data_IF_584712459773
#
_entry.id   IF_584712459773
#
_cell.length_a   1.000
_cell.length_b   1.000
_cell.length_c   1.000
_cell.angle_alpha   90.00
_cell.angle_beta   90.00
_cell.angle_gamma   90.00
#
_symmetry.space_group_name_H-M   'P 1'
#
loop_
_entity.id
_entity.type
_entity.pdbx_description
1 polymer ?
#
# COMPACT_ATOMS: atom_id res chain seq x y z
N UNK A 1 -2.75 -19.66 -3.95
CA UNK A 1 -2.76 -21.31 -4.61
C UNK A 1 -2.93 -22.23 -3.75
N UNK A 2 -3.53 -23.37 -3.94
CA UNK A 2 -3.95 -24.47 -3.47
C UNK A 2 -3.15 -24.71 -2.44
N UNK A 3 -3.68 -25.68 -1.34
CA UNK A 3 -2.69 -25.69 0.10
C UNK A 3 -2.26 -26.99 -0.17
N UNK A 4 -1.22 -27.52 0.48
CA UNK A 4 -0.44 -28.34 0.09
C UNK A 4 -0.11 -29.03 1.79
N UNK A 5 0.47 -30.91 1.95
CA UNK A 5 0.75 -31.64 3.07
C UNK A 5 1.98 -30.72 3.42
N UNK A 6 1.99 -31.07 4.77
CA UNK A 6 3.10 -30.56 4.87
C UNK A 6 4.67 -31.82 4.93
N UNK A 7 4.31 -33.10 4.54
CA UNK A 7 5.16 -34.07 4.38
C UNK A 7 6.76 -33.62 3.82
N UNK A 8 7.08 -33.05 2.49
CA UNK A 8 7.95 -33.14 2.42
C UNK A 8 8.77 -31.84 3.06
N UNK A 9 8.43 -31.24 3.97
CA UNK A 9 9.23 -29.62 4.89
C UNK A 9 9.56 -30.15 5.98
N UNK A 10 8.54 -31.30 6.59
CA UNK A 10 8.43 -31.17 8.51
C UNK A 10 9.33 -31.95 8.28
N UNK A 11 9.90 -31.93 10.04
CA UNK A 11 10.91 -33.23 10.49
C UNK A 11 9.85 -32.82 12.06
N UNK A 12 10.13 -34.30 12.90
CA UNK A 12 9.35 -34.52 13.73
C UNK A 12 8.02 -34.45 14.02
N UNK A 13 7.24 -34.39 15.11
CA UNK A 13 5.98 -34.67 15.63
C UNK A 13 5.20 -35.47 14.99
N UNK A 14 3.99 -35.50 15.34
CA UNK A 14 2.56 -36.42 14.82
C UNK A 14 1.76 -35.88 14.08
N UNK A 15 1.28 -35.80 12.97
CA UNK A 15 0.17 -35.47 12.13
C UNK A 15 -1.42 -36.42 12.40
N UNK A 16 -2.13 -35.71 13.00
CA UNK A 16 -3.47 -36.20 13.59
C UNK A 16 -4.88 -35.49 12.40
N UNK A 17 -5.52 -36.09 12.21
CA UNK A 17 -6.84 -35.11 11.31
C UNK A 17 -7.92 -35.34 12.05
N UNK A 18 -8.24 -34.52 12.26
CA UNK A 18 -9.60 -34.10 13.16
C UNK A 18 -10.69 -33.66 12.29
N UNK A 19 -11.02 -34.66 11.65
CA UNK A 19 -12.41 -34.34 10.23
C UNK A 19 -13.55 -33.76 11.21
N UNK A 20 -14.34 -33.82 12.61
CA UNK A 20 -15.27 -33.49 13.36
C UNK A 20 -14.72 -32.17 14.14
N UNK A 21 -13.88 -31.63 14.50
CA UNK A 21 -13.54 -30.57 14.93
C UNK A 21 -14.56 -29.21 13.93
N UNK A 22 -15.46 -29.03 15.10
CA UNK A 22 -16.17 -27.47 14.37
C UNK A 22 -15.06 -26.11 15.42
N UNK A 23 -14.48 -25.81 14.09
CA UNK A 23 -13.92 -24.39 14.45
C UNK A 23 -14.44 -22.98 14.71
N UNK A 24 -14.17 -22.07 15.65
CA UNK A 24 -15.00 -20.76 15.28
C UNK A 24 -13.76 -20.24 14.64
N UNK A 25 -13.85 -19.66 13.09
CA UNK A 25 -13.01 -18.88 12.91
C UNK A 25 -13.91 -17.48 12.30
N UNK A 26 -14.99 -17.24 12.79
CA UNK A 26 -15.50 -15.65 12.33
C UNK A 26 -15.92 -14.98 11.78
N UNK A 27 -15.59 -16.02 10.41
CA UNK A 27 -15.88 -15.96 9.20
C UNK A 27 -14.27 -15.51 8.03
N UNK A 28 -13.22 -15.36 8.67
CA UNK A 28 -11.96 -14.87 8.33
C UNK A 28 -10.81 -15.87 7.59
N UNK A 29 -11.24 -17.19 7.57
CA UNK A 29 -10.34 -18.39 7.18
C UNK A 29 -11.28 -19.34 6.69
N UNK A 30 -10.22 -20.30 6.11
CA UNK A 30 -11.58 -21.87 5.26
C UNK A 30 -10.97 -22.76 6.81
N UNK A 31 -12.49 -22.72 6.86
CA UNK A 31 -12.48 -23.88 8.81
C UNK A 31 -11.54 -25.15 8.11
N UNK A 32 -11.30 -25.52 6.93
CA UNK A 32 -10.39 -27.02 6.61
C UNK A 32 -9.06 -26.81 7.10
N UNK A 33 -8.60 -25.65 7.51
CA UNK A 33 -7.06 -25.39 7.56
C UNK A 33 -6.74 -25.92 9.27
N UNK A 34 -7.81 -26.27 9.47
CA UNK A 34 -7.89 -26.36 11.28
C UNK A 34 -8.47 -27.65 11.44
N UNK A 35 -8.18 -28.77 10.11
CA UNK A 35 -9.18 -30.20 10.31
C UNK A 35 -8.21 -31.04 10.43
N UNK A 36 -6.53 -30.71 10.02
CA UNK A 36 -5.37 -31.41 10.29
C UNK A 36 -4.45 -30.86 11.38
N UNK A 37 -4.00 -31.50 12.39
CA UNK A 37 -2.73 -30.58 12.90
C UNK A 37 -1.50 -31.64 12.75
N UNK A 38 -0.29 -30.95 13.50
CA UNK A 38 0.88 -31.41 13.81
C UNK A 38 0.94 -31.27 15.26
N UNK A 39 1.60 -31.65 16.07
CA UNK A 39 1.91 -31.62 17.86
C UNK A 39 2.92 -32.53 17.87
N UNK A 40 3.56 -31.20 18.79
CA UNK A 40 4.77 -32.31 19.39
C UNK A 40 4.90 -33.72 19.95
N UNK A 41 5.91 -34.59 19.75
CA UNK A 41 5.54 -35.67 20.57
C UNK A 41 6.78 -36.48 21.08
N UNK A 42 7.10 -36.37 22.47
CA UNK A 42 8.36 -37.17 23.24
C UNK A 42 9.37 -35.79 23.37
N UNK A 43 9.89 -35.67 24.15
CA UNK A 43 11.23 -34.63 24.64
C UNK A 43 10.13 -33.27 24.95
N UNK A 44 11.30 -32.24 24.28
CA UNK A 44 11.05 -30.74 24.69
C UNK A 44 10.76 -30.22 23.16
N UNK A 45 10.57 -30.81 22.02
CA UNK A 45 10.85 -30.12 21.01
C UNK A 45 9.35 -31.01 20.47
N UNK A 46 8.54 -29.44 19.41
CA UNK A 46 7.69 -29.59 18.74
C UNK A 46 8.14 -30.06 17.58
N UNK A 47 7.25 -29.64 16.38
CA UNK A 47 7.54 -30.17 14.66
C UNK A 47 8.36 -29.16 14.45
N UNK A 48 9.50 -29.30 13.35
CA UNK A 48 10.78 -28.53 12.84
C UNK A 48 10.71 -28.16 11.10
N UNK A 49 10.17 -27.31 10.90
CA UNK A 49 9.95 -27.05 9.30
C UNK A 49 11.11 -26.54 8.88
N UNK A 50 11.63 -26.81 7.20
CA UNK A 50 12.28 -26.55 6.01
C UNK A 50 12.04 -25.94 4.93
N UNK A 51 11.78 -24.95 4.57
CA UNK A 51 11.06 -24.62 3.66
C UNK A 51 11.51 -23.90 2.56
N UNK A 52 12.00 -24.49 1.24
CA UNK A 52 12.72 -24.28 0.13
C UNK A 52 12.21 -22.95 -0.50
N UNK A 53 12.52 -22.05 -0.31
CA UNK A 53 12.57 -20.50 -0.95
C UNK A 53 13.79 -19.44 -1.14
N UNK A 54 13.30 -18.58 -1.89
CA UNK A 54 14.96 -17.67 -2.26
C UNK A 54 15.01 -16.68 -1.14
N UNK A 55 15.72 -16.16 -1.01
CA UNK A 55 16.90 -15.42 -0.19
C UNK A 55 15.79 -13.64 -0.27
N UNK A 56 15.22 -13.09 0.81
CA UNK A 56 14.58 -12.45 0.96
C UNK A 56 13.14 -11.92 1.95
N UNK A 57 12.55 -11.23 2.32
CA UNK A 57 11.80 -11.01 3.24
C UNK A 57 10.19 -11.60 3.08
N UNK A 58 9.79 -12.65 3.92
CA UNK A 58 8.06 -13.34 4.28
C UNK A 58 7.64 -12.20 5.57
N UNK A 59 5.93 -12.41 4.94
CA UNK A 59 5.21 -12.62 6.29
C UNK A 59 4.79 -14.55 6.36
N UNK A 60 5.34 -15.01 7.61
CA UNK A 60 4.92 -16.12 7.67
C UNK A 60 3.92 -16.41 8.85
N UNK A 61 2.85 -17.02 8.38
CA UNK A 61 1.20 -16.69 9.10
C UNK A 61 1.37 -18.26 9.29
N UNK A 62 1.03 -18.58 10.66
CA UNK A 62 0.73 -19.74 11.80
C UNK A 62 -0.50 -19.65 12.16
N UNK A 63 -1.34 -20.98 11.69
CA UNK A 63 -2.61 -21.32 12.00
C UNK A 63 -2.71 -21.87 13.37
N UNK A 64 -3.36 -21.83 14.15
CA UNK A 64 -3.10 -22.35 15.38
C UNK A 64 -4.97 -22.77 15.89
N UNK A 65 -5.72 -24.30 16.59
CA UNK A 65 -6.79 -23.85 17.14
C UNK A 65 -6.92 -24.51 18.52
N UNK A 66 -7.24 -24.60 19.69
CA UNK A 66 -6.83 -25.39 20.15
C UNK A 66 -8.25 -26.95 20.69
N UNK A 67 -7.89 -27.75 20.25
CA UNK A 67 -9.19 -28.71 20.31
C UNK A 67 -9.21 -29.76 21.42
N UNK A 68 -8.04 -29.67 21.92
CA UNK A 68 -7.78 -30.80 23.25
C UNK A 68 -8.37 -30.54 24.01
N UNK A 69 -9.69 -30.88 25.14
CA UNK A 69 -9.68 -30.44 26.58
C UNK A 69 -8.68 -30.40 27.18
N UNK A 70 -8.22 -31.07 27.42
CA UNK A 70 -7.11 -30.38 28.46
C UNK A 70 -5.95 -29.59 28.48
N UNK A 71 -6.05 -28.66 27.53
CA UNK A 71 -5.59 -27.85 27.03
C UNK A 71 -6.15 -26.58 26.55
N UNK A 72 -7.69 -26.35 26.82
CA UNK A 72 -8.72 -25.32 26.87
C UNK A 72 -8.49 -24.71 28.03
N UNK A 73 -7.82 -23.95 28.72
CA UNK A 73 -7.32 -23.44 29.88
C UNK A 73 -6.18 -22.50 29.07
N UNK A 74 -6.37 -21.15 29.94
CA UNK A 74 -5.31 -20.42 30.12
C UNK A 74 -4.21 -20.72 31.11
N UNK A 75 -2.93 -21.12 30.26
CA UNK A 75 -1.53 -21.56 30.96
C UNK A 75 -1.40 -23.34 30.50
N UNK A 76 -2.35 -24.11 29.85
CA UNK A 76 -2.55 -25.21 29.65
C UNK A 76 -1.52 -25.99 28.48
N UNK A 77 -1.46 -25.02 27.77
CA UNK A 77 -0.39 -25.04 26.67
C UNK A 77 0.58 -23.90 26.43
N UNK A 78 1.66 -23.83 26.56
CA UNK A 78 2.64 -22.79 26.10
C UNK A 78 3.79 -22.96 25.42
N UNK A 79 4.52 -22.51 24.60
CA UNK A 79 5.33 -22.59 23.64
C UNK A 79 5.92 -21.10 23.03
N UNK A 80 7.25 -21.54 22.63
CA UNK A 80 7.86 -20.77 21.56
C UNK A 80 7.92 -21.13 20.17
N UNK A 81 7.68 -19.84 19.33
CA UNK A 81 7.90 -20.22 18.32
C UNK A 81 9.23 -19.68 17.44
N UNK A 82 9.89 -20.06 16.92
CA UNK A 82 11.47 -19.42 16.13
C UNK A 82 11.16 -19.81 14.62
N UNK A 83 11.53 -18.34 14.15
CA UNK A 83 11.56 -18.37 12.59
C UNK A 83 12.90 -18.22 12.48
N UNK A 84 13.88 -18.75 11.37
CA UNK A 84 15.06 -17.82 11.80
C UNK A 84 15.98 -18.83 12.52
N UNK A 85 16.03 -19.54 13.43
CA UNK A 85 16.22 -19.28 15.03
C UNK A 85 16.19 -18.28 15.83
N UNK A 86 15.52 -17.61 15.23
CA UNK A 86 14.94 -16.44 16.34
C UNK A 86 13.80 -16.27 16.49
N UNK A 87 13.74 -16.26 18.67
CA UNK A 87 12.34 -16.61 18.80
C UNK A 87 11.19 -15.28 18.31
N UNK A 88 10.15 -15.60 17.52
CA UNK A 88 9.51 -15.02 16.47
C UNK A 88 8.22 -14.84 17.57
N UNK A 89 7.94 -15.71 18.14
CA UNK A 89 6.39 -15.79 18.96
C UNK A 89 7.21 -16.45 20.65
N UNK A 90 6.75 -15.80 21.79
CA UNK A 90 7.38 -16.09 22.79
C UNK A 90 6.30 -16.16 23.77
N UNK A 91 6.08 -17.63 24.68
CA UNK A 91 5.05 -18.14 25.43
C UNK A 91 3.44 -17.92 25.05
N UNK A 92 3.66 -18.56 23.02
CA UNK A 92 1.80 -18.26 22.85
C UNK A 92 1.35 -19.24 23.91
N UNK A 93 0.38 -19.31 24.01
CA UNK A 93 -1.05 -19.44 24.68
C UNK A 93 -2.29 -19.46 23.75
N UNK A 94 -2.41 -20.49 22.95
CA UNK A 94 -3.20 -21.10 22.03
C UNK A 94 -4.33 -20.02 22.47
N UNK A 95 -5.02 -20.71 23.12
CA UNK A 95 -6.57 -20.37 24.13
C UNK A 95 -6.80 -18.92 24.68
N UNK A 96 -5.71 -18.39 25.40
CA UNK A 96 -5.61 -17.19 25.94
C UNK A 96 -5.80 -15.96 24.77
N UNK A 97 -4.54 -16.31 23.41
CA UNK A 97 -4.80 -15.35 22.27
C UNK A 97 -5.85 -15.57 21.99
N UNK A 98 -6.49 -16.61 21.61
CA UNK A 98 -8.13 -16.87 20.69
C UNK A 98 -8.93 -16.06 21.18
N UNK A 99 -9.10 -15.52 22.44
CA UNK A 99 -10.08 -15.30 23.29
C UNK A 99 -10.11 -13.84 23.27
N UNK A 100 -9.70 -13.34 22.79
CA UNK A 100 -9.57 -11.27 22.53
C UNK A 100 -9.60 -11.06 23.56
N UNK A 101 -9.94 -9.82 23.97
CA UNK A 101 -10.39 -8.78 24.97
C UNK A 101 -11.88 -9.47 25.16
N UNK A 102 -12.55 -9.93 25.35
CA UNK A 102 -13.52 -10.78 25.31
C UNK A 102 -13.53 -11.84 26.36
N UNK A 103 -14.84 -12.27 27.27
CA UNK A 103 -14.73 -13.90 27.89
C UNK A 103 -15.08 -14.79 26.72
N UNK A 104 -14.60 -15.19 25.55
CA UNK A 104 -14.95 -15.75 24.86
C UNK A 104 -14.29 -16.94 24.85
N UNK A 105 -14.95 -18.19 25.27
CA UNK A 105 -13.90 -19.56 25.22
C UNK A 105 -12.95 -19.67 24.46
N UNK A 106 -11.62 -19.55 24.59
CA UNK A 106 -10.46 -19.79 23.18
C UNK A 106 -10.66 -20.82 22.86
N UNK A 107 -11.20 -22.36 23.21
CA UNK A 107 -11.15 -23.63 22.79
C UNK A 107 -11.93 -23.53 21.57
N UNK A 108 -11.59 -24.82 20.60
CA UNK A 108 -11.94 -24.52 19.02
C UNK A 108 -12.34 -23.14 18.38
N UNK A 109 -11.07 -22.14 18.77
CA UNK A 109 -10.78 -21.01 17.67
C UNK A 109 -10.38 -20.70 17.22
N UNK A 110 -10.09 -20.71 16.05
CA UNK A 110 -9.03 -20.34 14.86
C UNK A 110 -8.10 -19.50 15.33
N UNK A 111 -6.82 -19.25 15.86
CA UNK A 111 -5.88 -18.24 15.92
C UNK A 111 -4.91 -18.23 14.66
N UNK A 112 -4.43 -16.77 14.12
CA UNK A 112 -3.65 -16.66 12.91
C UNK A 112 -2.54 -15.47 13.65
N UNK A 113 -1.65 -16.25 13.44
CA UNK A 113 -0.13 -15.11 13.87
C UNK A 113 0.36 -15.50 13.37
N UNK A 114 1.10 -14.13 12.89
CA UNK A 114 1.98 -13.47 11.61
C UNK A 114 3.14 -13.05 12.13
N UNK A 115 4.13 -13.48 11.71
CA UNK A 115 5.53 -13.10 11.78
C UNK A 115 6.35 -12.92 10.91
N UNK A 116 7.49 -11.89 11.00
CA UNK A 116 8.42 -11.57 9.93
C UNK A 116 9.49 -12.25 9.59
N UNK A 117 9.48 -13.05 8.78
CA UNK A 117 10.98 -13.29 8.30
C UNK A 117 12.30 -12.84 7.39
N UNK A 118 13.28 -13.12 7.54
CA UNK A 118 14.31 -12.83 6.33
C UNK A 118 15.34 -14.05 6.31
N UNK A 119 14.74 -14.89 4.89
CA UNK A 119 15.72 -15.70 4.61
C UNK A 119 16.83 -15.14 3.77
N UNK A 120 17.97 -16.04 4.28
CA UNK A 120 19.64 -15.60 3.87
C UNK A 120 20.42 -16.72 3.00
N UNK A 121 19.93 -18.20 3.38
CA UNK A 121 20.57 -19.36 3.06
C UNK A 121 19.85 -20.52 1.81
N UNK A 122 18.26 -19.67 1.33
CA UNK A 122 17.88 -20.27 0.37
C UNK A 122 16.54 -21.36 1.24
N UNK A 123 16.67 -21.34 2.81
CA UNK A 123 15.83 -22.03 3.03
C UNK A 123 14.90 -21.02 4.63
N UNK A 124 13.37 -21.32 4.45
CA UNK A 124 13.05 -20.77 5.87
C UNK A 124 12.85 -21.79 6.79
N UNK A 125 13.16 -21.47 8.16
CA UNK A 125 13.41 -22.79 9.19
C UNK A 125 12.31 -22.13 10.31
N UNK A 126 11.15 -23.11 10.57
CA UNK A 126 10.59 -22.44 11.80
C UNK A 126 10.59 -23.98 12.59
N UNK A 127 10.91 -23.47 13.92
CA UNK A 127 11.11 -24.42 15.08
C UNK A 127 10.02 -24.13 16.31
N UNK A 128 9.29 -25.08 16.93
CA UNK A 128 8.34 -24.99 17.97
C UNK A 128 9.07 -25.73 19.24
N UNK A 129 9.18 -24.50 20.09
CA UNK A 129 9.67 -25.09 21.64
C UNK A 129 8.81 -25.56 23.01
N UNK A 130 8.64 -26.46 23.09
CA UNK A 130 7.89 -26.89 24.22
C UNK A 130 8.02 -25.96 25.40
N UNK A 131 7.24 -25.26 26.07
CA UNK A 131 7.42 -25.18 27.72
C UNK A 131 6.64 -26.05 28.76
N UNK A 132 5.01 -25.58 28.47
CA UNK A 132 4.43 -26.67 29.39
C UNK A 132 3.91 -27.60 29.01
N UNK A 133 3.04 -27.44 27.12
CA UNK A 133 2.46 -28.83 26.88
C UNK A 133 2.90 -28.28 25.61
N UNK A 134 2.91 -29.68 24.31
CA UNK A 134 3.26 -30.09 23.15
C UNK A 134 3.30 -28.76 22.59
N UNK A 135 3.74 -28.50 21.55
CA UNK A 135 3.16 -27.56 20.61
C UNK A 135 2.55 -28.21 19.68
N UNK A 136 1.73 -27.45 18.74
CA UNK A 136 0.46 -27.95 17.89
C UNK A 136 0.89 -26.33 16.59
N UNK A 137 0.52 -27.05 15.77
CA UNK A 137 0.31 -26.22 14.28
C UNK A 137 -0.47 -26.65 13.36
N UNK A 138 -1.30 -26.21 12.55
CA UNK A 138 -2.49 -26.68 11.91
C UNK A 138 -2.64 -26.32 10.34
N UNK A 139 -1.82 -25.32 10.05
CA UNK A 139 -1.13 -24.58 9.09
C UNK A 139 -0.12 -23.58 8.75
N UNK A 140 0.64 -23.33 7.84
CA UNK A 140 1.91 -22.42 7.48
C UNK A 140 1.67 -21.77 5.91
N UNK A 141 1.47 -20.82 6.48
CA UNK A 141 1.43 -20.22 4.90
C UNK A 141 2.71 -19.32 5.08
N UNK A 142 3.65 -19.05 4.27
CA UNK A 142 4.77 -18.66 3.39
C UNK A 142 3.83 -17.67 2.30
N UNK A 143 4.56 -16.27 2.78
CA UNK A 143 4.02 -15.14 1.74
C UNK A 143 5.43 -14.49 1.40
N UNK A 144 6.12 -14.28 0.84
CA UNK A 144 7.12 -13.42 0.29
C UNK A 144 6.52 -11.79 0.99
N UNK A 145 6.81 -11.12 1.54
CA UNK A 145 6.37 -9.73 2.23
C UNK A 145 5.36 -9.28 1.27
N UNK A 146 6.07 -9.22 0.06
CA UNK A 146 5.66 -7.94 -1.04
C UNK A 146 3.85 -8.32 -1.59
N UNK A 147 3.79 -9.74 -1.36
CA UNK A 147 2.32 -10.56 -1.46
C UNK A 147 1.92 -10.54 -0.60
N UNK A 148 2.01 -10.10 0.73
CA UNK A 148 0.79 -9.60 1.43
C UNK A 148 0.40 -7.85 1.81
N UNK A 149 -0.46 -7.87 1.57
CA UNK A 149 -1.77 -6.45 1.65
C UNK A 149 -1.03 -5.85 3.15
N UNK A 150 -0.32 -4.78 2.99
CA UNK A 150 -0.40 -3.94 3.95
C UNK A 150 -1.89 -3.86 5.07
N UNK A 151 -1.99 -3.88 6.26
CA UNK A 151 -2.68 -3.67 6.83
C UNK A 151 -3.56 -1.53 7.31
N UNK A 152 -3.93 -1.66 6.39
CA UNK A 152 -4.37 -0.13 6.65
C UNK A 152 -4.86 0.60 8.27
N UNK A 153 -5.19 1.49 8.29
CA UNK A 153 -5.02 1.63 9.84
C UNK A 153 -7.04 2.35 9.58
N UNK A 154 -7.40 3.15 8.63
CA UNK A 154 -8.31 3.93 8.61
C UNK A 154 -8.15 4.17 6.77
N UNK A 155 -9.76 4.36 7.01
CA UNK A 155 -10.42 4.64 5.28
C UNK A 155 -11.13 5.40 5.38
N UNK A 156 -11.22 7.04 4.76
CA UNK A 156 -12.40 8.09 4.72
C UNK A 156 -12.72 8.30 2.50
N UNK A 157 -13.83 8.34 2.57
CA UNK A 157 -14.41 8.66 1.01
C UNK A 157 -15.19 10.09 0.96
N UNK A 158 -15.37 10.24 -0.35
CA UNK A 158 -16.57 10.84 -0.48
C UNK A 158 -17.41 10.49 -0.18
N UNK A 159 -19.25 11.64 -0.35
CA UNK A 159 -20.34 10.92 0.18
C UNK A 159 -20.49 9.93 -0.18
N UNK A 160 -21.31 8.80 0.79
CA UNK A 160 -21.65 7.44 0.68
C UNK A 160 -22.96 7.55 -0.46
N UNK A 161 -23.25 5.92 -1.33
CA UNK A 161 -24.88 6.08 -1.25
C UNK A 161 -25.62 5.67 -0.12
N UNK A 162 -25.31 4.68 0.99
CA UNK A 162 -25.90 5.02 2.30
C UNK A 162 -24.64 4.85 3.59
N UNK A 163 -24.60 4.52 4.58
CA UNK A 163 -24.21 4.40 5.80
C UNK A 163 -24.13 2.55 6.02
N UNK A 164 -24.53 1.93 5.29
CA UNK A 164 -24.38 0.85 4.96
C UNK A 164 -23.19 0.24 4.17
N UNK A 165 -22.78 1.54 3.66
CA UNK A 165 -21.71 0.62 2.11
C UNK A 165 -20.16 1.89 2.79
N UNK A 166 -19.64 1.42 4.43
CA UNK A 166 -19.09 2.67 4.29
C UNK A 166 -17.66 2.80 3.91
N UNK A 167 -16.66 3.27 3.78
CA UNK A 167 -15.17 3.56 3.22
C UNK A 167 -14.33 2.19 3.72
N UNK A 168 -14.60 2.07 5.14
CA UNK A 168 -13.85 0.66 6.13
C UNK A 168 -14.41 -0.40 5.64
N UNK A 169 -15.30 -0.34 4.55
CA UNK A 169 -15.66 -1.71 4.05
C UNK A 169 -14.80 -2.58 2.78
N UNK A 170 -14.33 -1.43 2.04
CA UNK A 170 -13.71 -1.87 1.38
C UNK A 170 -11.71 -1.95 1.70
N UNK A 171 -11.31 -1.87 3.06
CA UNK A 171 -9.77 -2.50 3.83
C UNK A 171 -10.43 -3.77 5.03
N UNK A 172 -11.92 -4.30 4.57
CA UNK A 172 -11.78 -5.24 6.14
C UNK A 172 -11.19 -6.27 5.83
N UNK A 173 -10.91 -6.53 4.46
CA UNK A 173 -9.97 -7.84 4.10
C UNK A 173 -11.70 -9.16 3.81
N UNK A 174 -12.81 -8.08 3.75
CA UNK A 174 -14.27 -8.93 3.76
C UNK A 174 -14.86 -8.98 2.34
N UNK A 175 -14.59 -9.93 1.42
CA UNK A 175 -14.73 -10.18 -0.38
C UNK A 175 -16.44 -9.60 -0.02
N UNK A 176 -17.52 -9.41 0.98
CA UNK A 176 -18.97 -9.61 1.09
C UNK A 176 -19.06 -8.15 1.85
N UNK A 177 -18.39 -7.17 1.97
CA UNK A 177 -18.76 -6.19 2.24
C UNK A 177 -17.97 -4.95 1.23
N UNK A 178 -18.56 -4.24 1.54
CA UNK A 178 -18.60 -2.99 0.10
C UNK A 178 -18.70 -1.39 0.86
N UNK A 179 -17.53 -0.15 0.15
CA UNK A 179 -17.73 0.34 0.38
C UNK A 179 -18.52 1.05 -1.57
N UNK A 180 -19.35 2.15 -0.86
CA UNK A 180 -20.33 2.83 -2.47
C UNK A 180 -20.49 4.00 -2.24
N UNK A 181 -20.17 4.57 -3.11
CA UNK A 181 -20.40 6.21 -3.13
C UNK A 181 -21.48 6.32 -4.05
N UNK A 182 -22.07 8.22 -3.50
CA UNK A 182 -22.77 8.60 -4.54
C UNK A 182 -22.91 8.29 -5.90
N UNK A 183 -24.39 8.65 -7.09
CA UNK A 183 -24.02 8.07 -8.04
C UNK A 183 -23.72 9.34 -8.87
N UNK A 184 -22.51 9.91 -8.39
CA UNK A 184 -22.09 10.79 -9.83
C UNK A 184 -20.55 10.53 -9.76
N UNK A 185 -20.00 11.16 -10.60
CA UNK A 185 -18.48 11.08 -10.99
C UNK A 185 -17.64 11.80 -9.99
N UNK A 186 -16.27 12.24 -10.03
CA UNK A 186 -15.30 13.08 -8.86
C UNK A 186 -15.33 11.71 -7.79
N UNK A 187 -15.84 10.48 -7.68
CA UNK A 187 -15.82 9.69 -6.18
C UNK A 187 -14.27 9.41 -5.80
N UNK A 188 -14.20 9.53 -4.74
CA UNK A 188 -13.00 9.17 -3.99
C UNK A 188 -12.80 8.07 -2.99
N UNK A 189 -12.09 7.29 -2.46
CA UNK A 189 -11.81 6.65 -1.57
C UNK A 189 -9.77 6.43 -1.13
N UNK A 190 -10.03 7.03 -0.06
CA UNK A 190 -8.38 7.27 0.37
C UNK A 190 -8.27 6.19 1.69
N UNK A 191 -7.14 6.04 1.75
CA UNK A 191 -6.86 4.24 3.25
C UNK A 191 -5.27 5.06 3.86
N UNK A 192 -5.14 5.25 4.68
CA UNK A 192 -4.60 5.22 5.98
C UNK A 192 -3.71 4.30 5.97
N UNK A 193 -2.41 4.31 6.29
CA UNK A 193 -1.64 2.87 6.11
C UNK A 193 -0.99 2.97 7.40
N UNK A 194 -0.87 4.58 8.00
CA UNK A 194 -0.61 4.37 9.18
C UNK A 194 0.84 4.92 9.27
N UNK A 195 1.82 4.88 8.65
CA UNK A 195 3.16 4.81 8.01
C UNK A 195 3.66 4.94 6.33
N UNK A 196 4.74 5.74 6.14
CA UNK A 196 5.01 6.00 4.57
C UNK A 196 5.34 4.60 4.40
N UNK A 197 4.90 3.72 3.22
CA UNK A 197 5.63 2.79 2.41
C UNK A 197 6.16 2.51 1.49
N UNK A 198 7.21 1.80 0.86
CA UNK A 198 6.96 2.30 -0.38
C UNK A 198 5.98 1.17 -1.37
N UNK A 199 5.28 1.55 -2.09
CA UNK A 199 4.10 0.61 -2.40
C UNK A 199 4.22 -0.10 -3.66
N UNK A 200 4.39 -1.04 -3.87
CA UNK A 200 4.67 -1.93 -5.11
C UNK A 200 3.51 -2.08 -5.92
N UNK A 201 2.15 -2.54 -5.55
CA UNK A 201 1.15 -2.54 -6.16
C UNK A 201 -0.14 -2.54 -5.39
N UNK A 202 -1.26 -2.03 -6.15
CA UNK A 202 -2.74 -1.98 -5.44
C UNK A 202 -3.77 -3.12 -6.45
N UNK A 203 -4.56 -3.69 -5.88
CA UNK A 203 -5.11 -4.67 -6.24
C UNK A 203 -6.55 -3.80 -5.92
N UNK A 204 -7.48 -3.70 -6.90
CA UNK A 204 -8.51 -3.03 -6.60
C UNK A 204 -9.49 -4.72 -7.68
N UNK A 205 -10.70 -4.49 -6.26
CA UNK A 205 -11.59 -5.55 -6.30
C UNK A 205 -13.11 -4.72 -6.65
N UNK A 206 -12.99 -4.77 -7.59
CA UNK A 206 -14.79 -4.16 -8.00
C UNK A 206 -15.53 -4.44 -7.70
N UNK A 207 -17.31 -4.28 -7.10
CA UNK A 207 -18.38 -4.58 -7.64
C UNK A 207 -18.64 -4.66 -8.91
N UNK A 208 -20.50 -5.48 -8.97
CA UNK A 208 -20.51 -4.87 -10.84
C UNK A 208 -20.40 -3.39 -10.99
N UNK A 209 -20.63 -2.31 -10.05
CA UNK A 209 -20.25 -1.07 -10.58
C UNK A 209 -18.83 -0.75 -10.29
N UNK A 210 -18.43 0.65 -11.08
CA UNK A 210 -16.90 0.59 -11.17
C UNK A 210 -16.30 1.88 -11.89
N UNK A 211 -15.47 1.87 -11.41
CA UNK A 211 -14.86 3.10 -12.29
C UNK A 211 -14.13 3.00 -13.75
N UNK A 212 -14.39 3.50 -15.10
CA UNK A 212 -13.82 3.79 -15.99
C UNK A 212 -12.62 4.63 -15.94
N UNK A 213 -12.59 5.49 -15.50
CA UNK A 213 -11.53 6.59 -15.40
C UNK A 213 -11.28 6.82 -14.26
N UNK A 214 -10.25 6.26 -13.51
CA UNK A 214 -10.02 6.93 -12.42
C UNK A 214 -8.10 6.74 -12.42
N UNK A 215 -8.07 7.57 -11.04
CA UNK A 215 -6.29 7.38 -10.74
C UNK A 215 -6.23 6.83 -9.53
N UNK A 216 -5.04 6.20 -9.42
CA UNK A 216 -4.39 6.18 -8.14
C UNK A 216 -3.34 7.24 -7.17
N UNK A 217 -3.54 8.44 -6.34
CA UNK A 217 -2.92 9.13 -5.72
C UNK A 217 -2.41 8.57 -4.16
N UNK A 218 -0.98 8.82 -4.31
CA UNK A 218 -0.33 8.88 -2.93
C UNK A 218 -0.01 9.98 -2.36
N UNK A 219 0.27 10.35 -0.83
CA UNK A 219 0.37 11.27 0.04
C UNK A 219 0.77 10.95 1.03
N UNK A 220 1.80 11.94 1.36
CA UNK A 220 2.60 11.79 3.16
C UNK A 220 1.71 12.16 4.20
N UNK A 221 0.89 13.52 4.08
CA UNK A 221 -0.15 14.11 4.59
C UNK A 221 -1.98 13.79 5.01
N UNK A 222 -2.27 13.16 3.68
CA UNK A 222 -3.65 12.84 3.38
C UNK A 222 -4.26 14.17 2.93
N UNK A 223 -3.38 15.12 2.69
CA UNK A 223 -3.74 16.14 2.15
C UNK A 223 -3.50 17.15 0.81
N UNK A 224 -2.33 17.04 0.39
CA UNK A 224 -1.78 16.72 -0.91
C UNK A 224 -1.38 15.74 -1.33
N UNK A 225 -1.87 15.64 -2.57
CA UNK A 225 -2.33 14.43 -3.60
C UNK A 225 -1.14 14.40 -4.81
N UNK A 226 -0.63 13.14 -5.01
CA UNK A 226 0.20 12.73 -5.88
C UNK A 226 -0.39 11.70 -6.97
N UNK A 227 -0.59 12.33 -8.33
CA UNK A 227 -0.88 10.78 -8.99
C UNK A 227 0.39 10.26 -9.39
N UNK A 228 -0.08 8.58 -8.88
CA UNK A 228 0.79 7.39 -9.65
C UNK A 228 0.49 6.86 -10.30
N UNK A 229 -0.74 6.64 -10.40
CA UNK A 229 -1.36 5.98 -11.62
C UNK A 229 -2.58 6.34 -12.14
N UNK A 230 -2.58 6.71 -13.50
CA UNK A 230 -3.79 6.98 -14.29
C UNK A 230 -4.21 5.97 -15.40
N UNK A 231 -5.35 5.69 -15.40
CA UNK A 231 -6.32 5.12 -16.81
C UNK A 231 -7.50 5.58 -17.22
N UNK A 232 -7.58 5.45 -18.38
CA UNK A 232 -9.15 5.84 -19.10
C UNK A 232 -10.41 4.97 -19.37
N UNK A 233 -9.53 3.31 -18.81
CA UNK A 233 -9.99 2.45 -20.05
C UNK A 233 -10.04 1.28 -18.86
N UNK A 234 -10.46 1.67 -17.25
CA UNK A 234 -11.01 0.89 -16.58
C UNK A 234 -12.26 -0.15 -16.89
N UNK A 235 -12.03 -1.40 -16.61
CA UNK A 235 -12.72 -2.19 -16.84
C UNK A 235 -13.70 -3.05 -15.84
N UNK A 236 -13.89 -2.85 -13.94
CA UNK A 236 -14.10 -3.85 -13.37
C UNK A 236 -13.66 -4.89 -13.03
N UNK A 237 -13.99 -5.47 -11.92
CA UNK A 237 -14.00 -6.79 -11.70
C UNK A 237 -12.57 -6.37 -11.03
N UNK A 238 -11.48 -7.32 -11.60
CA UNK A 238 -10.49 -7.66 -10.33
C UNK A 238 -9.12 -7.15 -11.10
N UNK A 239 -8.35 -5.64 -10.91
CA UNK A 239 -7.48 -4.66 -11.56
C UNK A 239 -6.52 -4.99 -10.65
N UNK A 240 -5.33 -4.94 -11.23
CA UNK A 240 -3.97 -5.02 -10.82
C UNK A 240 -3.07 -4.16 -11.13
N UNK A 241 -3.14 -2.99 -10.23
CA UNK A 241 -1.95 -1.48 -10.32
C UNK A 241 -0.54 -1.53 -10.07
N UNK A 242 0.41 -1.69 -10.52
CA UNK A 242 1.82 -1.23 -10.21
C UNK A 242 1.93 -0.10 -10.11
N UNK A 243 2.47 0.26 -9.03
CA UNK A 243 3.19 1.81 -8.93
C UNK A 243 4.79 1.28 -8.44
N UNK A 244 5.70 0.46 -8.24
CA UNK A 244 6.98 0.10 -8.75
C UNK A 244 7.38 1.31 -7.32
N UNK A 245 7.39 0.81 -6.16
CA UNK A 245 7.73 1.41 -4.81
C UNK A 245 7.46 3.38 -4.86
N UNK A 246 5.91 3.50 -5.59
CA UNK A 246 6.18 5.07 -5.00
C UNK A 246 5.86 5.30 -3.21
N UNK A 247 6.63 6.03 -2.87
CA UNK A 247 6.38 6.18 -1.47
C UNK A 247 4.75 7.08 -0.82
N UNK A 248 4.25 6.50 -0.16
CA UNK A 248 3.13 7.07 0.39
C UNK A 248 2.83 7.00 1.55
N UNK A 249 2.08 7.30 2.89
CA UNK A 249 1.43 6.75 3.98
C UNK A 249 -0.38 6.63 3.29
N UNK A 250 -0.54 7.68 3.06
CA UNK A 250 -2.04 7.50 2.20
C UNK A 250 -2.16 6.97 0.94
N UNK A 251 -3.14 6.33 0.71
CA UNK A 251 -3.34 5.70 -0.81
C UNK A 251 -4.80 6.42 -1.20
N UNK A 252 -5.09 7.00 -2.38
CA UNK A 252 -6.43 7.56 -2.73
C UNK A 252 -6.81 6.76 -4.00
N UNK A 253 -7.88 6.21 -4.41
CA UNK A 253 -8.16 5.98 -5.52
C UNK A 253 -9.39 7.09 -5.80
N UNK A 254 -8.94 7.87 -6.64
CA UNK A 254 -10.43 8.74 -7.18
C UNK A 254 -10.21 8.36 -8.48
N UNK A 255 -12.19 8.16 -8.36
CA UNK A 255 -13.06 7.65 -9.62
C UNK A 255 -13.50 9.15 -10.64
N UNK A 256 -12.45 9.41 -11.82
CA UNK A 256 -13.13 10.37 -12.57
C UNK A 256 -13.87 10.10 -13.35
N UNK A 257 -14.81 9.18 -13.89
CA UNK A 257 -16.03 8.85 -14.71
C UNK A 257 -15.95 7.57 -14.12
N UNK A 258 -17.32 7.31 -13.65
CA UNK A 258 -18.31 5.72 -13.72
C UNK A 258 -18.26 5.48 -14.87
N UNK A 259 -18.18 3.61 -14.93
CA UNK A 259 -18.19 2.95 -16.02
C UNK A 259 -19.71 2.65 -15.87
N UNK A 260 -20.77 2.34 -15.03
CA UNK A 260 -21.92 1.96 -15.15
C UNK A 260 -22.78 3.55 -14.63
N UNK A 261 -24.04 3.19 -14.29
CA UNK A 261 -24.85 4.36 -13.91
C UNK A 261 -25.34 4.54 -12.72
N UNK A 262 -24.43 3.34 -11.80
CA UNK A 262 -24.59 3.57 -10.12
C UNK A 262 -23.43 3.67 -9.71
N UNK A 263 -23.30 4.34 -8.38
CA UNK A 263 -22.13 4.75 -7.85
C UNK A 263 -20.76 3.64 -8.02
N UNK A 264 -19.56 4.79 -8.04
CA UNK A 264 -18.30 3.80 -7.53
C UNK A 264 -18.31 2.56 -6.26
N UNK A 265 -18.10 1.13 -6.49
CA UNK A 265 -18.61 0.65 -5.45
C UNK A 265 -17.45 -1.21 -5.53
N UNK A 266 -17.05 -1.07 -4.20
CA UNK A 266 -15.96 -1.46 -4.21
C UNK A 266 -15.74 -2.99 -3.36
N UNK A 267 -15.46 -4.33 -3.37
CA UNK A 267 -15.41 -4.69 -2.46
C UNK A 267 -13.80 -4.85 -1.65
N UNK A 268 -12.57 -4.64 -2.35
CA UNK A 268 -11.39 -4.81 -1.14
C UNK A 268 -10.71 -3.44 -2.14
N UNK A 269 -9.85 -2.71 -1.28
CA UNK A 269 -8.43 -2.14 -2.01
C UNK A 269 -7.30 -2.69 -1.05
N UNK A 270 -6.54 -3.69 -1.95
CA UNK A 270 -5.56 -4.24 -1.20
C UNK A 270 -4.79 -3.29 -1.62
N UNK A 271 -3.50 -3.39 -0.53
CA UNK A 271 -2.76 -2.34 -1.14
C UNK A 271 -0.93 -3.20 -0.76
N UNK A 272 -0.39 -3.15 -1.48
CA UNK A 272 1.09 -4.39 -1.59
C UNK A 272 2.31 -3.39 -1.46
N UNK A 273 3.37 -3.44 -0.70
CA UNK A 273 4.96 -2.96 -0.56
C UNK A 273 5.46 -3.38 -1.36
N UNK A 274 6.88 -2.88 -1.94
CA UNK A 274 7.24 -3.55 -3.09
C UNK A 274 8.19 -4.35 -2.96
N UNK A 275 8.77 -4.94 -3.81
CA UNK A 275 9.90 -5.75 -3.94
C UNK A 275 11.02 -5.67 -3.47
N UNK A 276 11.81 -5.98 -2.83
CA UNK A 276 13.27 -6.11 -2.54
C UNK A 276 13.61 -4.36 -2.03
N UNK A 277 14.57 -3.92 -2.15
CA UNK A 277 15.06 -2.64 -1.91
C UNK A 277 15.05 -1.96 -3.41
N UNK A 278 13.87 -1.00 -3.01
CA UNK A 278 13.27 -0.23 -3.74
C UNK A 278 14.10 1.18 -4.24
N UNK A 279 14.49 1.20 -5.32
CA UNK A 279 14.77 2.58 -5.69
C UNK A 279 13.95 3.58 -5.94
N UNK A 280 13.68 4.45 -4.98
CA UNK A 280 12.32 5.59 -5.39
C UNK A 280 12.06 5.81 -6.77
N UNK A 281 10.68 5.96 -7.07
CA UNK A 281 10.90 7.05 -8.38
C UNK A 281 10.88 8.02 -8.59
N UNK A 282 12.48 8.65 -8.65
CA UNK A 282 13.03 10.02 -8.63
C UNK A 282 12.86 10.92 -10.04
N UNK A 283 12.70 12.16 -9.64
CA UNK A 283 12.28 13.05 -10.80
C UNK A 283 13.71 14.30 -10.60
N UNK A 284 13.51 14.48 -12.03
CA UNK A 284 14.93 15.50 -11.90
C UNK A 284 13.69 17.17 -12.10
N UNK A 285 14.29 17.80 -11.29
CA UNK A 285 13.83 19.38 -11.07
C UNK A 285 14.78 20.19 -12.54
N UNK A 286 13.84 20.94 -13.32
CA UNK A 286 14.53 21.60 -14.08
C UNK A 286 13.16 22.97 -15.06
N UNK A 287 13.73 22.79 -15.86
CA UNK A 287 12.75 23.77 -16.87
C UNK A 287 13.25 24.61 -18.17
N UNK A 288 13.47 25.64 -18.33
CA UNK A 288 13.90 26.85 -19.08
C UNK A 288 14.25 28.18 -18.53
N UNK A 289 15.29 28.28 -19.39
CA UNK A 289 15.61 30.19 -19.12
C UNK A 289 15.53 30.63 -20.15
N UNK A 290 14.86 32.02 -20.15
CA UNK A 290 15.16 32.43 -21.28
C UNK A 290 15.66 34.60 -21.00
N UNK A 291 15.44 34.62 -21.91
CA UNK A 291 16.07 36.76 -21.85
C UNK A 291 17.75 36.72 -21.03
N UNK A 292 18.02 35.56 -20.96
CA UNK A 292 19.76 35.52 -20.11
C UNK A 292 20.83 36.40 -20.77
N UNK A 293 21.37 37.17 -19.97
CA UNK A 293 22.67 37.88 -20.70
C UNK A 293 22.99 37.97 -19.49
N UNK A 294 24.49 37.15 -19.05
CA UNK A 294 25.09 36.79 -18.23
C UNK A 294 25.05 35.44 -17.83
N UNK A 295 25.03 35.68 -16.22
CA UNK A 295 25.05 34.36 -15.52
C UNK A 295 23.83 34.91 -14.38
N UNK A 296 22.84 33.42 -14.24
CA UNK A 296 21.95 33.32 -12.83
C UNK A 296 22.28 32.15 -12.44
N UNK A 297 22.31 32.19 -10.71
CA UNK A 297 22.36 31.15 -9.87
C UNK A 297 21.28 30.89 -9.90
N UNK A 298 20.66 29.84 -9.99
CA UNK A 298 19.43 29.06 -9.24
C UNK A 298 19.81 28.08 -7.86
N UNK A 299 18.83 27.88 -6.80
CA UNK A 299 18.68 27.04 -5.89
C UNK A 299 17.54 26.08 -5.80
N UNK A 300 17.59 25.20 -5.63
CA UNK A 300 16.96 23.90 -5.23
C UNK A 300 17.40 22.93 -3.97
N UNK A 301 16.59 23.45 -2.73
CA UNK A 301 17.37 22.84 -1.48
C UNK A 301 18.70 23.28 -1.25
N UNK A 302 19.28 22.34 -0.85
CA UNK A 302 20.74 22.56 -0.74
C UNK A 302 22.12 22.49 -1.58
N UNK A 303 20.97 21.87 -3.05
CA UNK A 303 21.70 22.37 -4.09
C UNK A 303 21.65 24.05 -4.91
N UNK A 304 22.87 24.45 -5.74
CA UNK A 304 22.80 25.54 -6.39
C UNK A 304 23.60 24.87 -8.11
N UNK A 305 22.88 25.76 -8.74
CA UNK A 305 23.06 25.34 -10.61
C UNK A 305 23.32 26.93 -10.91
N UNK A 306 24.20 27.14 -11.56
CA UNK A 306 24.87 27.67 -12.32
C UNK A 306 24.80 27.92 -13.89
N UNK A 307 23.67 28.63 -14.07
CA UNK A 307 22.94 28.76 -15.86
C UNK A 307 23.83 30.05 -16.42
N UNK A 308 24.42 29.70 -17.84
CA UNK A 308 25.25 31.03 -18.24
C UNK A 308 24.13 30.95 -19.87
N UNK A 309 23.13 30.64 -20.40
CA UNK A 309 23.06 30.37 -21.76
C UNK A 309 21.38 29.97 -21.28
N UNK A 310 21.15 30.90 -22.28
CA UNK A 310 19.21 30.12 -22.82
C UNK A 310 19.16 28.98 -23.11
N UNK A 311 17.83 28.55 -22.68
CA UNK A 311 17.65 27.03 -22.98
C UNK A 311 17.03 26.09 -21.52
N UNK A 312 16.76 24.61 -21.64
CA UNK A 312 16.40 24.11 -20.77
C UNK A 312 18.21 24.04 -19.92
N UNK A 313 17.45 23.63 -18.36
CA UNK A 313 18.05 23.64 -17.17
C UNK A 313 17.51 22.27 -16.34
N UNK A 314 18.63 21.66 -15.38
CA UNK A 314 18.06 20.55 -14.80
C UNK A 314 19.14 20.81 -13.45
N UNK A 315 18.34 20.40 -12.63
CA UNK A 315 19.33 20.13 -11.27
C UNK A 315 19.85 18.94 -10.98
N UNK A 316 20.97 18.59 -10.89
CA UNK A 316 21.27 16.94 -10.88
C UNK A 316 20.74 16.08 -9.66
N UNK A 317 20.69 16.70 -8.87
CA UNK A 317 19.80 16.24 -7.56
C UNK A 317 19.01 16.28 -7.97
N UNK A 318 18.13 14.52 -7.71
CA UNK A 318 16.89 14.42 -8.18
C UNK A 318 15.79 14.38 -6.99
N UNK A 319 14.79 14.58 -7.15
CA UNK A 319 13.66 14.77 -6.25
C UNK A 319 12.83 13.74 -6.16
N UNK A 320 12.47 12.47 -4.91
CA UNK A 320 11.42 11.90 -4.66
C UNK A 320 10.17 12.04 -5.02
N UNK A 321 9.61 11.44 -5.69
CA UNK A 321 8.10 11.15 -5.96
C UNK A 321 6.97 11.78 -4.85
N UNK A 322 6.80 12.63 -5.38
CA UNK A 322 5.79 13.70 -4.05
C UNK A 322 6.35 14.04 -3.32
N UNK A 323 8.11 14.36 -3.21
CA UNK A 323 8.50 15.80 -2.37
C UNK A 323 8.12 16.96 -2.83
N UNK A 324 8.32 17.70 -1.68
CA UNK A 324 8.25 19.13 -2.38
C UNK A 324 9.06 19.87 -3.07
N UNK A 325 9.63 20.54 -4.18
CA UNK A 325 10.75 21.23 -4.75
C UNK A 325 10.50 22.87 -4.25
N UNK A 326 11.41 23.77 -4.40
CA UNK A 326 11.66 24.83 -4.54
C UNK A 326 12.96 25.56 -4.76
N UNK A 327 12.39 25.91 -6.75
CA UNK A 327 13.34 26.88 -7.08
C UNK A 327 13.29 28.10 -6.76
N UNK A 328 14.76 28.86 -6.43
CA UNK A 328 14.48 30.10 -6.07
C UNK A 328 16.00 30.64 -7.64
N UNK A 329 15.80 32.01 -7.53
CA UNK A 329 17.13 33.06 -7.51
C UNK A 329 17.80 33.25 -6.63
N UNK A 330 19.28 33.04 -6.39
CA UNK A 330 20.00 33.09 -5.46
C UNK A 330 20.81 34.17 -5.83
N UNK A 331 21.42 34.06 -7.07
CA UNK A 331 22.31 35.34 -7.83
C UNK A 331 21.60 35.80 -8.90
N UNK A 332 21.67 37.29 -9.12
CA UNK A 332 21.19 38.02 -10.31
C UNK A 332 22.13 38.03 -11.47
N UNK A 333 21.69 37.92 -12.54
CA UNK A 333 23.14 38.48 -13.56
C UNK A 333 22.88 40.05 -13.67
N UNK A 334 23.93 40.50 -13.83
CA UNK A 334 24.30 42.15 -13.92
C UNK A 334 23.28 42.75 -14.87
N UNK A 335 22.76 43.96 -14.83
CA UNK A 335 21.66 44.60 -15.26
C UNK A 335 20.71 43.65 -15.26
N UNK A 336 20.58 42.66 -15.18
CA UNK A 336 19.20 41.79 -15.03
C UNK A 336 18.20 42.06 -13.86
N UNK A 337 17.37 41.09 -13.57
CA UNK A 337 16.66 40.83 -13.49
C UNK A 337 15.51 39.16 -13.52
N UNK A 338 16.05 38.00 -13.05
CA UNK A 338 15.47 37.04 -13.34
C UNK A 338 14.12 36.70 -11.91
N UNK A 339 13.14 36.53 -12.48
CA UNK A 339 12.04 35.64 -11.30
C UNK A 339 11.73 33.94 -12.18
N UNK A 340 11.37 33.10 -11.18
CA UNK A 340 10.87 32.31 -11.26
C UNK A 340 9.74 32.21 -11.84
N UNK A 341 9.48 31.71 -12.68
CA UNK A 341 7.79 30.94 -12.51
C UNK A 341 7.68 29.04 -12.46
N UNK A 342 6.34 28.95 -11.81
CA UNK A 342 6.09 27.28 -11.27
C UNK A 342 7.62 27.13 -10.47
N UNK A 343 7.51 28.14 -9.39
CA UNK A 343 8.70 27.92 -8.37
C UNK A 343 8.65 27.07 -7.25
N UNK A 344 7.54 26.68 -7.25
CA UNK A 344 7.44 25.40 -6.16
C UNK A 344 6.59 24.52 -5.83
N UNK A 345 6.46 23.24 -5.71
CA UNK A 345 5.24 22.17 -5.83
C UNK A 345 5.30 21.78 -4.36
N UNK A 346 4.52 21.66 -3.37
CA UNK A 346 3.93 20.83 -2.66
C UNK A 346 4.24 19.75 -2.66
N UNK A 347 3.66 18.61 -4.16
CA UNK A 347 4.03 17.41 -3.96
C UNK A 347 3.19 16.96 -5.83
N UNK A 348 4.92 17.25 -6.32
CA UNK A 348 4.50 17.20 -8.23
C UNK A 348 4.22 15.42 -8.59
N UNK A 349 3.12 15.85 -8.94
CA UNK A 349 1.94 14.37 -9.94
C UNK A 349 3.43 13.94 -11.04
N UNK A 350 3.87 14.97 -11.83
CA UNK A 350 4.43 15.40 -13.11
C UNK A 350 6.01 15.60 -12.73
N UNK A 351 7.24 15.78 -14.23
CA UNK A 351 8.18 16.10 -14.10
C UNK A 351 7.87 17.52 -13.56
N UNK A 352 8.91 18.11 -12.74
CA UNK A 352 8.97 19.04 -11.86
C UNK A 352 9.75 20.29 -13.09
N UNK A 353 8.62 21.20 -13.24
CA UNK A 353 9.13 22.33 -14.49
C UNK A 353 8.65 23.69 -13.85
N UNK A 354 9.94 24.18 -13.82
CA UNK A 354 10.08 25.91 -13.64
C UNK A 354 10.86 26.89 -14.58
N UNK A 355 9.93 27.58 -15.30
CA UNK A 355 10.31 29.04 -16.01
C UNK A 355 10.97 29.78 -15.31
N UNK A 356 12.35 30.19 -15.94
CA UNK A 356 13.11 31.39 -15.74
C UNK A 356 13.08 32.24 -16.90
N UNK A 357 12.37 33.87 -16.08
CA UNK A 357 12.63 34.58 -17.45
C UNK A 357 13.23 35.71 -16.70
N UNK A 358 14.17 36.18 -17.45
CA UNK A 358 15.06 37.42 -17.14
C UNK A 358 14.60 38.82 -18.21
N UNK A 359 14.66 39.49 -17.12
CA UNK A 359 14.59 41.15 -17.96
C UNK A 359 15.21 42.13 -17.72
N UNK A 360 15.46 42.64 -18.14
CA UNK A 360 16.63 44.21 -18.16
C UNK A 360 16.38 44.86 -17.43
N UNK A 361 16.85 45.65 -16.13
CA UNK A 361 16.52 46.33 -15.06
C UNK A 361 16.34 48.00 -16.11
N UNK A 362 16.80 48.13 -17.46
CA UNK A 362 15.96 49.50 -17.72
C UNK A 362 14.94 49.08 -18.55
N UNK A 363 14.09 47.84 -18.53
CA UNK A 363 12.99 47.85 -19.41
C UNK A 363 12.44 46.90 -17.86
N UNK A 364 11.54 47.34 -16.61
CA UNK A 364 10.88 46.70 -15.81
C UNK A 364 9.34 46.69 -16.88
N UNK A 365 9.32 45.39 -17.11
CA UNK A 365 7.82 44.64 -17.75
C UNK A 365 7.03 43.66 -16.42
N UNK A 366 6.26 44.59 -15.70
CA UNK A 366 5.22 43.69 -15.21
C UNK A 366 4.90 42.78 -15.91
N UNK A 367 5.13 41.27 -15.59
CA UNK A 367 4.05 40.00 -16.22
C UNK A 367 2.86 40.09 -15.26
N UNK A 368 1.67 40.81 -15.65
CA UNK A 368 0.27 40.36 -15.04
C UNK A 368 0.17 39.05 -15.88
N UNK A 369 -0.06 37.62 -15.44
CA UNK A 369 -0.60 36.45 -15.88
C UNK A 369 -2.01 36.38 -16.04
N UNK A 370 -2.88 35.75 -17.24
CA UNK A 370 -4.49 36.41 -17.54
C UNK A 370 -5.19 35.05 -16.33
N UNK A 371 -5.88 35.85 -15.54
CA UNK A 371 -6.71 34.40 -15.25
C UNK A 371 -7.29 33.47 -16.28
N UNK A 372 -7.38 32.30 -15.73
CA UNK A 372 -7.47 31.55 -16.52
C UNK A 372 -9.49 31.61 -17.04
N UNK A 373 -10.37 32.73 -18.00
CA UNK A 373 -10.90 32.34 -18.16
C UNK A 373 -11.32 30.98 -19.17
N UNK A 374 -12.43 30.34 -18.78
CA UNK A 374 -12.57 29.17 -19.86
C UNK A 374 -13.52 30.23 -21.19
N UNK A 375 -13.12 30.23 -22.25
CA UNK A 375 -14.25 30.61 -22.89
C UNK A 375 -14.77 29.29 -23.77
N UNK A 376 -16.11 28.50 -23.75
CA UNK A 376 -16.77 27.80 -24.60
C UNK A 376 -17.23 28.56 -25.63
N UNK A 377 -16.89 29.20 -27.04
CA UNK A 377 -17.74 30.07 -27.73
C UNK A 377 -18.38 28.30 -28.04
N UNK A 378 -20.27 28.71 -27.92
CA UNK A 378 -21.18 28.33 -28.43
C UNK A 378 -21.42 29.17 -29.75
N UNK A 379 -21.04 28.91 -30.93
CA UNK A 379 -21.67 29.09 -32.08
C UNK A 379 -23.35 28.95 -32.24
N UNK A 380 -23.82 28.98 -31.66
CA UNK A 380 -25.46 29.03 -32.29
C UNK A 380 -25.45 29.19 -33.71
N UNK A 381 -25.58 28.12 -34.32
CA UNK A 381 -26.08 28.38 -35.60
C UNK A 381 -27.70 27.57 -35.99
N UNK A 382 -28.66 28.56 -36.17
CA UNK A 382 -30.33 28.50 -36.57
C UNK A 382 -29.85 28.37 -38.13
N UNK A 383 -31.09 26.98 -38.02
CA UNK A 383 -31.52 26.85 -39.77
C UNK A 383 -32.52 26.80 -39.44
N UNK A 384 -33.43 27.16 -39.94
CA UNK A 384 -34.82 26.95 -40.08
C UNK A 384 -35.20 27.06 -41.83
N UNK A 385 -36.22 26.30 -42.50
CA UNK A 385 -37.12 26.42 -43.09
C UNK A 385 -37.47 25.07 -43.75
N UNK A 386 -38.88 25.42 -43.60
CA UNK A 386 -40.30 24.54 -44.15
C UNK A 386 -40.12 23.16 -43.59
#
# INVERSE_FOLDING_TARGET
QPWATDASVVSGGIALQEPNTTVITAGRFDPKLFMNQRWGAGGTSGPSYSFPVSNGQYAVNLYFVDTYAPTCAKGARIFDVLVEAKVALSNLDIFDQATGSGNVPGCNRGLVMTVPATVTDGALNITFAKKTQYPRIDAIEILPAEKRALTPQAATSSPLESNAFPASAAIDGNLTTRWSSIFADGQWLAVDLGASYPIGRIVLTWEAAYAKVYRIETSADGTNWTSAYRTTTGVGGVETITLNGVLGRYVRLFCEKRGTAWGNSLWEMAIYPADGPVTPTTYTVGGTVSGLNGTVVLKNGAESLTVTANGSFSFPTKVAHGSAYSTTVITQPSGQTCSVANASSPSPSAKPAASVMAVDRSRAISVTLPLPVPTFSIASAARSRD
#
